data_IF_275948963344
#
_entry.id   IF_275948963344
#
_cell.length_a   1.000
_cell.length_b   1.000
_cell.length_c   1.000
_cell.angle_alpha   90.00
_cell.angle_beta   90.00
_cell.angle_gamma   90.00
#
_symmetry.space_group_name_H-M   'P 1'
#
loop_
_entity.id
_entity.type
_entity.pdbx_description
1 polymer ?
#
# COMPACT_ATOMS: atom_id res chain seq x y z
N UNK A 1 -7.45 29.84 32.94
CA UNK A 1 -8.07 28.65 33.13
C UNK A 1 -8.62 27.69 32.26
N UNK A 2 -7.84 28.03 30.75
CA UNK A 2 -8.65 27.36 29.51
C UNK A 2 -6.97 27.29 28.42
N UNK A 3 -6.65 26.03 28.69
CA UNK A 3 -5.14 24.88 27.98
C UNK A 3 -5.69 24.53 26.99
N UNK A 4 -6.46 25.02 26.40
CA UNK A 4 -7.26 24.13 25.20
C UNK A 4 -5.99 22.77 24.54
N UNK A 5 -6.47 21.62 24.82
CA UNK A 5 -5.58 20.67 23.90
C UNK A 5 -5.11 20.67 22.83
N UNK A 6 -3.98 20.82 22.19
CA UNK A 6 -3.39 21.14 21.18
C UNK A 6 -3.38 19.27 20.52
N UNK A 7 -4.32 18.84 19.80
CA UNK A 7 -4.45 17.43 19.09
C UNK A 7 -4.23 17.66 17.78
N UNK A 8 -2.74 18.27 17.95
CA UNK A 8 -2.43 18.16 16.24
C UNK A 8 -2.69 16.84 15.70
N UNK A 9 -3.90 16.37 15.29
CA UNK A 9 -3.66 15.22 14.26
C UNK A 9 -3.37 15.30 12.95
N UNK A 10 -2.05 14.55 13.33
CA UNK A 10 -1.17 14.88 12.05
C UNK A 10 -1.67 13.58 10.61
N UNK A 11 -2.85 13.62 10.24
CA UNK A 11 -3.28 12.58 9.22
C UNK A 11 -2.32 12.57 7.85
N UNK A 12 -0.88 12.15 8.25
CA UNK A 12 -0.68 12.08 6.74
C UNK A 12 -1.15 11.49 6.32
N UNK A 13 -2.05 12.04 5.01
CA UNK A 13 -2.24 11.00 3.83
C UNK A 13 -2.22 11.10 3.19
N UNK A 14 -0.48 10.30 2.56
CA UNK A 14 -0.27 10.28 1.74
C UNK A 14 -1.18 9.59 0.48
N UNK A 15 -2.08 10.11 -0.81
CA UNK A 15 -2.50 9.69 -1.83
C UNK A 15 -1.64 8.99 -2.71
N UNK A 16 -0.88 8.01 -2.26
CA UNK A 16 -0.64 7.31 -3.58
C UNK A 16 -1.31 7.08 -4.31
N UNK A 17 -1.88 6.89 -5.73
CA UNK A 17 -2.32 6.76 -6.95
C UNK A 17 -4.11 6.75 -6.56
N UNK A 18 -4.81 7.21 -6.82
CA UNK A 18 -5.86 7.71 -7.04
C UNK A 18 -6.01 7.54 -8.64
N UNK A 19 -5.74 6.10 -9.08
CA UNK A 19 -6.61 6.47 -10.49
C UNK A 19 -7.80 6.17 -10.55
N UNK A 20 -8.05 7.99 -10.86
CA UNK A 20 -10.06 8.18 -10.93
C UNK A 20 -9.66 7.43 -12.68
N UNK A 21 -10.19 6.33 -12.53
CA UNK A 21 -10.28 6.00 -14.15
C UNK A 21 -12.04 6.47 -14.10
N UNK A 22 -11.96 7.52 -14.65
CA UNK A 22 -13.36 8.38 -15.74
C UNK A 22 -13.11 7.02 -16.38
N UNK A 23 -14.35 6.17 -16.05
CA UNK A 23 -14.50 6.11 -17.78
C UNK A 23 -15.57 6.75 -17.41
N UNK A 24 -15.16 7.56 -18.58
CA UNK A 24 -16.07 8.06 -19.69
C UNK A 24 -16.66 6.89 -20.38
N UNK A 25 -17.53 7.05 -20.51
CA UNK A 25 -18.49 6.54 -21.40
C UNK A 25 -18.53 7.60 -22.32
N UNK A 26 -17.85 7.33 -23.48
CA UNK A 26 -17.74 6.86 -24.83
C UNK A 26 -17.60 5.38 -25.47
N UNK A 27 -19.20 5.64 -25.89
CA UNK A 27 -19.47 4.60 -26.84
C UNK A 27 -18.02 4.78 -28.46
N UNK A 28 -16.98 4.57 -28.30
CA UNK A 28 -16.45 4.15 -29.40
C UNK A 28 -15.81 2.34 -28.89
N UNK A 29 -16.99 1.42 -29.22
CA UNK A 29 -16.63 -0.02 -29.53
C UNK A 29 -15.55 0.17 -30.81
N UNK A 30 -14.84 0.26 -30.60
CA UNK A 30 -13.93 -0.22 -31.95
C UNK A 30 -12.49 -0.61 -31.37
N UNK A 31 -12.14 -1.29 -30.36
CA UNK A 31 -11.23 -2.10 -29.82
C UNK A 31 -10.98 -3.33 -30.91
N UNK A 32 -9.91 -2.76 -31.95
CA UNK A 32 -9.82 -3.77 -32.89
C UNK A 32 -9.60 -5.00 -32.25
N UNK A 33 -9.89 -6.27 -32.65
CA UNK A 33 -9.81 -7.52 -32.28
C UNK A 33 -8.63 -8.37 -32.96
N UNK A 34 -7.98 -9.11 -32.50
CA UNK A 34 -6.70 -9.88 -33.31
C UNK A 34 -7.23 -9.79 -34.74
N UNK A 35 -8.91 -10.38 -34.74
CA UNK A 35 -9.07 -10.74 -36.05
C UNK A 35 -9.50 -9.62 -37.31
N UNK A 36 -9.54 -8.73 -36.46
CA UNK A 36 -9.93 -7.24 -36.92
C UNK A 36 -8.23 -6.94 -37.83
N UNK A 37 -7.44 -6.76 -36.56
CA UNK A 37 -6.06 -6.66 -36.99
C UNK A 37 -5.41 -7.63 -38.54
N UNK A 38 -5.58 -8.77 -38.63
CA UNK A 38 -5.63 -9.44 -38.94
C UNK A 38 -5.94 -9.40 -40.73
N UNK A 39 -7.41 -9.48 -40.68
CA UNK A 39 -7.97 -8.71 -41.59
C UNK A 39 -7.63 -7.53 -42.60
N UNK A 40 -6.84 -7.11 -41.91
CA UNK A 40 -6.42 -5.70 -42.06
C UNK A 40 -4.83 -5.62 -42.67
N UNK A 41 -4.18 -6.74 -42.36
CA UNK A 41 -3.27 -7.48 -42.81
C UNK A 41 -3.07 -8.20 -44.14
N UNK A 42 -4.03 -8.72 -43.88
CA UNK A 42 -4.41 -9.80 -45.22
C UNK A 42 -4.81 -9.13 -46.30
N UNK A 43 -5.72 -7.95 -46.30
CA UNK A 43 -5.90 -6.81 -47.40
C UNK A 43 -4.95 -5.97 -47.72
N UNK A 44 -3.96 -5.68 -47.05
CA UNK A 44 -2.98 -4.93 -47.32
C UNK A 44 -1.90 -5.84 -48.38
N UNK A 45 -2.03 -6.62 -47.74
CA UNK A 45 -1.02 -7.98 -48.69
C UNK A 45 -1.56 -8.43 -49.65
N UNK A 46 -3.03 -8.31 -49.71
CA UNK A 46 -3.69 -8.63 -51.35
C UNK A 46 -3.56 -7.07 -52.90
N UNK A 47 -2.88 -5.88 -51.69
CA UNK A 47 -2.79 -4.56 -52.22
C UNK A 47 -1.61 -4.97 -53.16
N UNK A 48 -0.68 -5.68 -52.13
CA UNK A 48 0.67 -5.32 -52.24
C UNK A 48 1.27 -6.25 -53.41
N UNK A 49 1.29 -5.76 -54.87
CA UNK A 49 1.77 -6.78 -55.69
C UNK A 49 3.27 -7.26 -55.34
N UNK A 50 4.74 -6.38 -54.84
CA UNK A 50 5.47 -6.46 -54.82
C UNK A 50 5.77 -7.02 -53.74
N UNK A 51 5.42 -7.38 -52.39
CA UNK A 51 5.74 -7.89 -51.30
C UNK A 51 6.31 -7.14 -50.21
N UNK A 52 6.75 -5.66 -50.36
CA UNK A 52 7.36 -4.75 -49.49
C UNK A 52 6.55 -4.47 -48.00
N UNK A 53 4.92 -4.77 -48.26
CA UNK A 53 4.47 -4.79 -46.55
C UNK A 53 4.73 -6.07 -45.91
N UNK A 54 5.29 -7.05 -46.69
CA UNK A 54 5.68 -8.49 -46.10
C UNK A 54 6.63 -8.27 -45.22
N UNK A 55 7.73 -7.68 -46.39
CA UNK A 55 9.16 -7.72 -45.70
C UNK A 55 9.10 -6.48 -44.49
N UNK A 56 8.28 -5.38 -44.09
CA UNK A 56 8.14 -4.20 -43.79
C UNK A 56 7.74 -4.99 -42.51
N UNK A 57 6.34 -5.94 -42.35
CA UNK A 57 5.78 -6.73 -41.26
C UNK A 57 7.00 -7.21 -41.07
N UNK A 58 7.68 -7.96 -41.34
CA UNK A 58 9.07 -8.96 -41.56
C UNK A 58 9.99 -7.76 -40.48
N UNK A 59 10.48 -6.91 -41.10
CA UNK A 59 11.48 -6.10 -40.64
C UNK A 59 10.95 -5.57 -38.97
N UNK A 60 9.53 -5.42 -39.11
CA UNK A 60 8.68 -5.05 -37.87
C UNK A 60 8.38 -5.91 -37.08
N UNK A 61 8.40 -6.89 -37.15
CA UNK A 61 8.61 -8.59 -36.04
C UNK A 61 10.43 -8.59 -35.91
N UNK A 62 11.00 -8.14 -36.43
CA UNK A 62 12.46 -8.10 -36.32
C UNK A 62 12.69 -7.76 -34.77
N UNK A 63 11.80 -6.06 -34.57
CA UNK A 63 12.03 -5.70 -33.15
C UNK A 63 11.39 -6.20 -32.17
N UNK A 64 11.82 -7.52 -31.96
CA UNK A 64 11.67 -8.88 -30.65
C UNK A 64 12.84 -7.86 -30.37
N UNK A 65 12.53 -7.62 -28.61
CA UNK A 65 13.13 -7.38 -27.30
C UNK A 65 14.42 -8.79 -27.46
N UNK A 66 15.41 -8.87 -27.61
CA UNK A 66 16.52 -10.14 -27.74
C UNK A 66 16.78 -9.99 -26.33
N UNK A 67 17.82 -11.03 -25.50
CA UNK A 67 18.18 -11.04 -24.40
C UNK A 67 19.56 -10.56 -24.61
N UNK A 68 20.09 -10.58 -23.76
CA UNK A 68 21.71 -9.92 -24.03
C UNK A 68 22.51 -10.68 -24.45
N UNK A 69 22.24 -11.78 -24.16
CA UNK A 69 23.11 -13.09 -24.67
C UNK A 69 22.89 -13.37 -26.27
N UNK A 70 21.88 -12.83 -26.75
CA UNK A 70 21.26 -12.98 -28.43
C UNK A 70 21.72 -11.83 -28.87
N UNK A 71 22.22 -10.68 -28.17
CA UNK A 71 22.92 -8.95 -28.90
C UNK A 71 24.18 -9.42 -28.77
N UNK A 72 24.79 -9.81 -28.12
CA UNK A 72 26.40 -10.29 -27.89
C UNK A 72 26.63 -11.26 -29.24
N UNK A 73 26.08 -11.97 -29.29
CA UNK A 73 26.07 -13.10 -30.64
C UNK A 73 25.55 -12.17 -32.17
N UNK A 74 24.92 -11.37 -31.79
CA UNK A 74 24.56 -10.43 -33.19
C UNK A 74 25.81 -9.60 -33.28
N UNK A 75 26.16 -8.85 -32.16
CA UNK A 75 27.36 -7.93 -32.56
C UNK A 75 28.32 -8.30 -32.88
N UNK A 76 28.82 -9.93 -32.80
CA UNK A 76 30.24 -10.59 -32.57
C UNK A 76 31.25 -10.64 -33.78
N UNK A 77 30.67 -9.58 -34.47
CA UNK A 77 31.57 -9.64 -36.07
C UNK A 77 32.20 -8.48 -36.16
N UNK A 78 31.79 -7.18 -35.65
CA UNK A 78 32.47 -5.78 -35.60
C UNK A 78 32.94 -5.01 -34.92
N UNK A 79 34.44 -4.65 -34.74
CA UNK A 79 35.55 -4.81 -34.14
C UNK A 79 35.21 -3.33 -33.60
N UNK A 80 34.06 -2.56 -33.93
CA UNK A 80 33.76 -1.33 -33.54
C UNK A 80 31.96 -1.48 -32.76
N UNK A 81 31.77 -1.05 -32.00
CA UNK A 81 30.25 -0.82 -31.20
C UNK A 81 29.94 -2.34 -30.35
N UNK A 82 31.05 -2.49 -29.20
CA UNK A 82 30.07 -3.19 -27.88
C UNK A 82 28.93 -2.46 -27.16
N UNK A 83 27.97 -3.59 -26.92
CA UNK A 83 26.85 -2.86 -26.48
C UNK A 83 27.17 -2.28 -24.89
N UNK A 84 27.25 -0.92 -24.57
CA UNK A 84 27.67 -0.45 -23.25
C UNK A 84 26.21 -0.71 -22.60
N UNK A 85 26.14 -1.89 -21.46
CA UNK A 85 25.58 -2.06 -20.31
C UNK A 85 25.01 -0.89 -19.49
N UNK A 86 24.14 -0.37 -19.94
CA UNK A 86 23.73 0.77 -19.17
C UNK A 86 22.62 0.31 -18.11
N UNK A 87 23.56 -0.93 -17.46
CA UNK A 87 22.64 -0.90 -16.20
C UNK A 87 23.24 -0.42 -15.15
N UNK A 88 21.63 0.36 -14.26
CA UNK A 88 22.31 0.70 -13.03
C UNK A 88 22.63 -0.28 -12.13
N UNK A 89 23.41 -0.42 -11.42
CA UNK A 89 24.25 -1.84 -10.44
C UNK A 89 22.82 -2.26 -9.85
N UNK A 90 22.57 -3.75 -9.40
CA UNK A 90 21.84 -4.15 -8.95
C UNK A 90 21.30 -3.88 -8.00
N UNK A 91 20.15 -2.97 -8.05
CA UNK A 91 19.56 -2.27 -6.90
C UNK A 91 19.55 -3.70 -5.60
N UNK A 92 20.38 -3.55 -4.83
CA UNK A 92 20.08 -4.48 -4.05
C UNK A 92 19.58 -3.65 -2.56
N UNK A 93 18.58 -3.63 -2.44
CA UNK A 93 17.45 -3.34 -1.58
C UNK A 93 18.12 -3.60 -0.37
N UNK A 94 19.00 -2.68 0.61
CA UNK A 94 18.84 -2.84 1.91
C UNK A 94 18.23 -3.73 2.72
N UNK A 95 18.21 -5.46 2.79
CA UNK A 95 17.37 -6.06 3.41
C UNK A 95 17.55 -6.11 4.70
N UNK A 96 16.67 -4.95 5.32
CA UNK A 96 16.48 -4.90 6.66
C UNK A 96 16.05 -6.03 7.19
N UNK A 97 16.46 -6.52 8.56
CA UNK A 97 16.02 -7.60 8.98
C UNK A 97 14.51 -7.80 9.33
N UNK A 98 14.32 -8.80 9.41
CA UNK A 98 12.84 -9.20 9.78
C UNK A 98 12.61 -8.52 11.04
N UNK A 99 11.67 -8.04 11.02
CA UNK A 99 11.06 -7.94 12.73
C UNK A 99 10.71 -9.31 13.74
N UNK A 100 12.11 -9.03 14.64
CA UNK A 100 11.88 -10.37 15.66
C UNK A 100 10.88 -9.74 16.74
N UNK A 101 10.42 -8.77 16.82
CA UNK A 101 9.05 -8.34 18.04
C UNK A 101 8.85 -9.97 18.59
N UNK A 102 9.21 -10.16 19.95
CA UNK A 102 8.58 -11.28 20.61
C UNK A 102 7.07 -10.87 21.00
N UNK A 103 5.74 -11.00 20.46
CA UNK A 103 4.17 -10.84 20.45
C UNK A 103 3.74 -11.04 21.73
N UNK A 104 4.32 -12.49 22.27
CA UNK A 104 3.45 -12.91 23.52
C UNK A 104 4.41 -12.42 24.65
N UNK A 105 5.37 -11.96 24.45
CA UNK A 105 6.33 -11.18 25.81
C UNK A 105 5.78 -9.79 25.45
N UNK A 106 5.44 -9.28 24.43
CA UNK A 106 4.69 -8.09 24.59
C UNK A 106 3.75 -8.00 25.05
N UNK A 107 2.38 -9.07 25.56
CA UNK A 107 1.20 -9.44 26.26
C UNK A 107 1.88 -8.95 27.61
N UNK A 108 2.55 -10.05 27.46
CA UNK A 108 2.93 -10.47 28.98
C UNK A 108 3.33 -8.96 30.02
N UNK A 109 4.17 -8.07 28.78
CA UNK A 109 4.83 -6.93 29.76
C UNK A 109 3.53 -5.98 29.90
N UNK A 110 2.78 -5.50 28.72
CA UNK A 110 1.75 -4.99 28.72
C UNK A 110 0.73 -5.16 30.11
N UNK A 111 0.83 -6.55 30.20
CA UNK A 111 -0.37 -7.51 31.33
C UNK A 111 -0.05 -6.56 32.64
N UNK A 112 0.94 -7.16 32.89
CA UNK A 112 2.10 -6.74 33.80
C UNK A 112 2.61 -5.19 33.88
N UNK A 113 2.24 -4.11 33.44
CA UNK A 113 2.49 -2.73 33.12
C UNK A 113 3.43 -2.15 33.58
N UNK A 114 4.63 -2.66 32.78
CA UNK A 114 5.87 -2.66 32.84
C UNK A 114 6.53 -1.10 32.48
N UNK A 115 6.61 -0.68 33.37
CA UNK A 115 6.98 1.14 33.28
C UNK A 115 8.14 1.32 32.14
N UNK A 116 8.89 -0.16 31.79
CA UNK A 116 9.81 0.37 31.05
C UNK A 116 9.67 -0.09 29.45
N UNK A 117 7.98 -0.49 28.79
CA UNK A 117 7.80 -0.47 27.79
C UNK A 117 6.67 0.55 27.57
N UNK A 118 7.44 1.41 26.76
CA UNK A 118 7.22 2.86 25.90
C UNK A 118 6.48 2.34 24.75
N UNK A 119 7.03 1.84 23.88
CA UNK A 119 6.63 1.18 22.75
C UNK A 119 6.67 0.07 21.98
N UNK A 120 5.72 -0.25 21.35
CA UNK A 120 5.48 -1.72 20.65
C UNK A 120 5.62 -1.39 19.04
N UNK A 121 6.52 -2.05 17.98
CA UNK A 121 6.64 -2.17 16.93
C UNK A 121 6.27 -3.74 16.26
N UNK A 122 5.20 -3.95 15.58
CA UNK A 122 4.74 -4.97 15.19
C UNK A 122 4.79 -4.64 13.43
N UNK A 123 5.39 -3.71 13.31
CA UNK A 123 5.52 -3.45 11.60
C UNK A 123 5.93 -5.02 10.82
N UNK A 124 5.51 -5.14 9.47
CA UNK A 124 5.99 -5.83 8.56
C UNK A 124 5.66 -7.57 9.02
N UNK A 125 4.95 -7.89 10.38
CA UNK A 125 4.94 -8.93 11.30
C UNK A 125 3.56 -9.61 10.45
N UNK A 126 2.90 -9.89 9.30
CA UNK A 126 2.06 -10.45 8.80
C UNK A 126 1.55 -12.30 9.22
N UNK A 127 2.69 -12.17 9.49
CA UNK A 127 2.62 -13.81 10.12
C UNK A 127 1.67 -14.39 11.44
N UNK A 128 1.74 -13.14 11.96
CA UNK A 128 1.31 -12.96 13.47
C UNK A 128 -0.65 -13.20 13.58
N UNK A 129 -0.75 -14.45 14.18
CA UNK A 129 -2.14 -14.63 14.25
C UNK A 129 -3.17 -13.52 14.45
N UNK A 130 -3.87 -13.09 14.39
CA UNK A 130 -5.04 -12.57 14.26
C UNK A 130 -5.16 -12.29 15.88
N UNK A 131 -6.09 -13.72 16.09
CA UNK A 131 -6.54 -13.00 17.77
C UNK A 131 -5.10 -12.99 18.52
N UNK A 132 -3.76 -13.15 18.01
CA UNK A 132 -2.77 -12.52 18.63
C UNK A 132 -2.75 -11.34 18.92
N UNK A 133 -2.99 -10.69 17.65
CA UNK A 133 -2.79 -8.94 17.78
C UNK A 133 -4.24 -8.55 18.74
N UNK A 134 -5.26 -9.10 18.60
CA UNK A 134 -6.55 -8.70 19.24
C UNK A 134 -6.00 -8.72 20.68
N UNK A 135 -5.27 -10.19 21.08
CA UNK A 135 -5.02 -9.94 22.91
C UNK A 135 -3.89 -9.24 23.21
N UNK A 136 -3.31 -9.01 22.46
CA UNK A 136 -2.03 -7.38 22.41
C UNK A 136 -2.84 -6.17 22.81
N UNK A 137 -3.60 -6.24 21.61
CA UNK A 137 -4.59 -4.30 21.85
C UNK A 137 -5.01 -4.53 22.90
N UNK A 138 -6.08 -5.89 23.50
CA UNK A 138 -7.10 -5.98 24.22
C UNK A 138 -6.27 -5.37 25.73
N UNK A 139 -5.11 -5.75 25.56
CA UNK A 139 -3.88 -5.59 26.92
C UNK A 139 -3.77 -4.17 27.13
N UNK A 140 -3.56 -3.43 25.96
CA UNK A 140 -3.68 -1.96 26.32
C UNK A 140 -4.41 -1.26 26.92
N UNK A 141 -5.53 -2.05 27.04
CA UNK A 141 -6.48 -0.87 27.59
C UNK A 141 -6.09 -0.55 29.37
N UNK A 142 -5.82 -1.87 30.00
CA UNK A 142 -5.35 -1.56 31.28
C UNK A 142 -3.90 -0.94 31.83
N UNK A 143 -3.13 -0.93 30.25
CA UNK A 143 -1.35 -0.40 30.44
C UNK A 143 -1.50 1.28 30.64
N UNK A 144 -0.54 1.26 31.30
CA UNK A 144 -0.65 2.75 31.98
C UNK A 144 1.00 3.46 31.53
N UNK A 145 1.47 2.70 30.66
CA UNK A 145 3.06 2.95 30.44
C UNK A 145 3.42 3.28 28.69
N UNK A 146 2.18 2.55 28.04
CA UNK A 146 2.67 2.21 26.49
C UNK A 146 2.21 3.72 26.01
N UNK A 147 3.40 4.71 25.09
CA UNK A 147 2.92 5.63 24.56
C UNK A 147 2.62 5.27 23.35
N UNK A 148 3.64 4.20 22.43
CA UNK A 148 3.27 4.09 20.92
C UNK A 148 3.58 2.66 20.82
N UNK A 149 2.22 2.31 19.94
CA UNK A 149 1.59 1.49 18.94
C UNK A 149 1.99 1.39 17.51
N UNK A 150 2.73 0.82 16.58
CA UNK A 150 3.09 0.38 15.77
C UNK A 150 2.46 -0.91 15.03
N UNK A 151 1.63 -0.65 14.22
CA UNK A 151 1.38 -2.28 13.53
C UNK A 151 1.02 -2.27 12.05
N UNK A 152 2.23 -1.18 11.32
CA UNK A 152 2.02 -1.02 9.98
C UNK A 152 2.39 -2.23 9.10
N UNK A 153 1.74 -2.17 7.83
CA UNK A 153 1.75 -3.67 6.74
C UNK A 153 2.00 -5.18 7.30
N UNK A 154 0.72 -4.65 8.48
CA UNK A 154 0.04 -6.01 8.91
C UNK A 154 -0.80 -7.20 8.10
N UNK A 155 -1.44 -6.60 7.38
CA UNK A 155 -2.26 -6.95 6.45
C UNK A 155 -3.71 -6.90 7.43
N UNK A 156 -4.06 -5.89 8.28
CA UNK A 156 -5.17 -5.77 9.06
C UNK A 156 -6.05 -4.97 8.41
N UNK A 157 -8.02 -6.07 8.50
CA UNK A 157 -8.63 -5.17 8.38
C UNK A 157 -9.64 -4.77 9.71
N UNK A 158 -10.83 -3.97 9.56
CA UNK A 158 -11.63 -3.28 9.90
C UNK A 158 -11.76 -4.44 11.52
N UNK A 159 -12.13 -5.58 11.19
CA UNK A 159 -12.80 -6.35 12.19
C UNK A 159 -11.37 -6.96 13.00
N UNK A 160 -9.92 -6.87 12.55
CA UNK A 160 -9.01 -7.60 12.98
C UNK A 160 -8.62 -6.39 14.28
N UNK A 161 -8.74 -4.93 14.05
CA UNK A 161 -8.30 -4.27 15.24
C UNK A 161 -9.53 -3.39 16.23
N UNK A 162 -10.91 -3.92 15.77
CA UNK A 162 -11.91 -3.40 16.36
C UNK A 162 -11.38 -2.98 18.18
N UNK A 163 -10.76 -4.09 18.85
CA UNK A 163 -10.83 -3.70 20.25
C UNK A 163 -9.80 -2.34 20.12
N UNK A 164 -9.17 -2.02 19.64
CA UNK A 164 -8.68 -0.56 19.46
C UNK A 164 -8.99 0.44 20.14
N UNK A 165 -10.56 0.57 19.24
CA UNK A 165 -11.14 2.25 19.73
C UNK A 165 -11.84 1.10 21.45
N UNK A 166 -11.96 0.16 21.95
CA UNK A 166 -12.49 0.01 23.32
C UNK A 166 -11.00 0.30 24.41
N UNK A 167 -9.45 0.53 23.94
CA UNK A 167 -8.47 0.95 23.87
C UNK A 167 -8.62 2.36 24.00
N UNK A 168 -8.53 3.21 22.35
CA UNK A 168 -8.80 4.66 22.83
C UNK A 168 -9.81 4.99 23.86
N UNK A 169 -11.19 4.52 23.98
CA UNK A 169 -12.31 4.80 25.29
C UNK A 169 -11.70 5.61 26.77
N UNK A 170 -11.08 4.06 27.14
CA UNK A 170 -10.33 3.66 27.93
C UNK A 170 -9.15 4.00 28.68
N UNK A 171 -8.10 4.16 27.36
CA UNK A 171 -6.43 4.06 27.82
C UNK A 171 -6.26 5.90 28.00
N UNK A 172 -5.61 6.51 28.70
CA UNK A 172 -4.59 7.70 28.12
C UNK A 172 -3.11 7.75 28.69
N UNK A 173 -2.50 6.73 28.44
CA UNK A 173 -1.09 6.81 27.74
C UNK A 173 -0.52 6.67 26.15
N UNK A 174 -1.54 5.88 25.88
CA UNK A 174 -1.56 5.76 24.26
C UNK A 174 -1.44 7.17 23.48
N UNK A 175 -0.22 7.56 22.86
CA UNK A 175 0.13 9.34 21.74
C UNK A 175 0.10 8.91 20.69
N UNK A 176 0.96 7.88 20.04
CA UNK A 176 0.68 7.41 19.02
C UNK A 176 0.82 5.90 18.39
N UNK A 177 -0.07 5.88 17.03
CA UNK A 177 -0.36 4.98 16.54
C UNK A 177 -0.08 4.52 15.12
N UNK A 178 0.77 3.99 14.40
CA UNK A 178 0.90 3.58 13.62
C UNK A 178 -0.28 2.50 12.69
N UNK A 179 -0.97 2.57 11.79
CA UNK A 179 -1.70 2.19 11.07
C UNK A 179 -1.57 1.70 9.76
N UNK A 180 -0.32 2.59 8.83
CA UNK A 180 0.34 2.52 7.59
C UNK A 180 0.43 1.13 6.98
N UNK A 181 -0.35 1.38 5.66
CA UNK A 181 -0.51 -0.12 4.65
C UNK A 181 -1.04 -1.07 5.10
N UNK A 182 -2.09 -0.62 5.82
CA UNK A 182 -3.54 -1.67 5.90
C UNK A 182 -4.43 -1.67 5.10
N UNK A 183 -5.69 -2.60 5.68
CA UNK A 183 -6.98 -2.67 4.47
C UNK A 183 -8.12 -2.30 5.42
N UNK A 184 -7.76 -0.74 6.13
CA UNK A 184 -8.74 -0.33 7.08
C UNK A 184 -10.09 0.57 6.09
N UNK A 185 -11.03 0.74 6.53
CA UNK A 185 -12.00 1.55 6.16
C UNK A 185 -12.28 3.06 6.73
N UNK A 186 -12.37 4.20 5.36
CA UNK A 186 -12.89 5.20 6.18
C UNK A 186 -14.19 5.37 7.39
N UNK A 187 -14.66 4.19 7.31
CA UNK A 187 -15.80 3.97 8.21
C UNK A 187 -15.11 3.48 9.56
N UNK A 188 -14.12 2.89 9.69
CA UNK A 188 -13.16 2.50 10.67
C UNK A 188 -12.65 3.77 11.34
N UNK A 189 -11.78 4.46 10.68
CA UNK A 189 -11.21 5.60 10.90
C UNK A 189 -11.98 6.59 11.81
N UNK A 190 -13.56 7.04 11.05
CA UNK A 190 -13.97 7.56 11.49
C UNK A 190 -14.45 7.50 13.08
N UNK A 191 -14.69 5.94 13.13
CA UNK A 191 -15.07 5.58 14.73
C UNK A 191 -13.58 5.50 15.92
N UNK A 192 -12.52 5.53 15.17
CA UNK A 192 -11.63 5.60 15.75
C UNK A 192 -11.34 6.97 16.23
N UNK A 193 -11.38 8.11 15.72
CA UNK A 193 -11.05 9.34 15.67
C UNK A 193 -12.48 9.86 17.31
N UNK A 194 -13.34 9.34 16.71
CA UNK A 194 -14.96 9.39 17.75
C UNK A 194 -14.91 9.04 18.90
N UNK A 195 -13.84 7.78 18.82
CA UNK A 195 -13.42 7.19 20.54
C UNK A 195 -11.90 8.18 21.00
N UNK A 196 -11.05 8.13 19.76
CA UNK A 196 -10.06 9.24 20.18
C UNK A 196 -10.11 10.24 21.12
N UNK A 197 -11.86 11.45 20.48
CA UNK A 197 -11.78 12.32 21.42
C UNK A 197 -12.29 12.52 22.16
N UNK A 198 -12.55 10.96 23.29
CA UNK A 198 -13.50 10.88 24.50
C UNK A 198 -11.75 11.48 25.98
N UNK A 199 -10.34 10.98 25.21
CA UNK A 199 -9.83 11.11 25.84
C UNK A 199 -8.75 12.00 25.99
N UNK A 200 -8.40 12.55 24.52
CA UNK A 200 -7.67 13.60 24.19
C UNK A 200 -6.39 13.06 24.64
N UNK A 201 -5.80 11.97 24.20
CA UNK A 201 -4.19 11.73 24.70
C UNK A 201 -3.48 11.43 23.55
N UNK A 202 -4.32 11.01 22.52
CA UNK A 202 -3.56 10.46 21.23
C UNK A 202 -2.96 11.68 20.34
N UNK A 203 -1.88 11.91 20.54
CA UNK A 203 -1.44 13.11 19.28
C UNK A 203 -0.99 12.75 17.97
N UNK A 204 -0.97 11.52 17.43
CA UNK A 204 -0.28 10.87 16.28
C UNK A 204 -1.00 9.63 15.45
N UNK A 205 -1.72 10.11 14.90
CA UNK A 205 -2.63 8.55 13.79
C UNK A 205 -2.18 8.36 12.32
N UNK A 206 -0.89 7.95 12.21
CA UNK A 206 -0.41 7.20 10.99
C UNK A 206 -1.72 6.65 10.06
N UNK A 207 -1.98 6.87 8.84
CA UNK A 207 -2.97 5.95 8.10
C UNK A 207 -2.67 5.75 6.96
N UNK A 208 -1.73 6.27 6.61
CA UNK A 208 -1.11 6.33 5.17
C UNK A 208 -1.35 5.25 3.64
N UNK A 209 -1.56 5.01 3.16
CA UNK A 209 -1.62 3.73 2.25
C UNK A 209 -1.69 2.77 2.30
N UNK A 210 -3.68 2.64 2.50
CA UNK A 210 -4.84 1.56 3.25
C UNK A 210 -5.12 1.44 1.68
N UNK A 211 -5.26 0.35 1.20
CA UNK A 211 -5.43 -0.78 0.42
C UNK A 211 -7.50 -0.27 0.68
N UNK A 212 -7.72 0.33 -0.30
CA UNK A 212 -9.31 0.27 -0.73
C UNK A 212 -9.74 -0.86 -1.56
N UNK A 213 -10.29 -1.90 -0.93
CA UNK A 213 -11.67 -3.12 -2.00
C UNK A 213 -12.63 -2.35 -1.97
N UNK A 214 -12.52 -1.80 -3.26
CA UNK A 214 -13.76 -1.48 -3.59
C UNK A 214 -14.86 -2.06 -3.88
N UNK A 215 -15.75 -2.50 -2.57
CA UNK A 215 -17.16 -3.07 -2.53
C UNK A 215 -17.91 -2.34 -3.01
N UNK A 216 -18.65 -2.74 -4.58
CA UNK A 216 -19.83 -2.37 -5.34
C UNK A 216 -20.63 -1.27 -4.65
N UNK A 217 -21.62 -0.94 -3.65
CA UNK A 217 -22.31 -0.86 -3.01
C UNK A 217 -21.93 0.56 -2.52
N UNK A 218 -22.58 1.48 -2.87
CA UNK A 218 -23.58 2.94 -2.55
C UNK A 218 -22.82 4.01 -2.61
N UNK A 219 -22.72 4.81 -3.11
CA UNK A 219 -22.54 6.42 -3.28
C UNK A 219 -22.37 6.73 -2.18
N UNK A 220 -21.02 6.65 -1.84
CA UNK A 220 -20.79 7.90 -0.48
C UNK A 220 -19.01 7.46 -0.78
N UNK A 221 -18.50 8.35 -1.63
CA UNK A 221 -17.17 8.52 -1.43
C UNK A 221 -17.20 10.14 -0.39
N UNK A 222 -17.18 8.99 0.74
CA UNK A 222 -16.94 10.33 1.71
C UNK A 222 -15.14 10.56 1.69
N UNK A 223 -15.17 11.52 0.78
CA UNK A 223 -13.36 11.97 0.82
C UNK A 223 -13.75 12.44 2.12
N UNK A 224 -12.57 11.73 3.12
CA UNK A 224 -11.84 11.14 4.62
C UNK A 224 -11.33 12.83 4.53
N UNK A 225 -11.99 13.93 4.40
CA UNK A 225 -11.46 14.79 4.78
C UNK A 225 -11.09 15.01 6.12
N UNK A 226 -9.67 15.42 6.53
CA UNK A 226 -9.52 15.88 6.94
C UNK A 226 -10.04 16.50 8.52
N UNK A 227 -10.73 16.10 9.38
CA UNK A 227 -10.88 16.57 10.55
C UNK A 227 -9.95 17.12 10.94
N UNK A 228 -9.41 18.17 11.32
CA UNK A 228 -9.05 19.60 11.34
C UNK A 228 -9.59 19.79 12.67
N UNK A 229 -9.67 18.98 14.16
CA UNK A 229 -10.40 19.20 15.35
C UNK A 229 -9.23 20.67 15.70
N UNK A 230 -10.08 21.50 15.83
CA UNK A 230 -9.80 23.26 16.26
C UNK A 230 -10.61 23.35 17.60
#
# INVERSE_FOLDING_TARGET
>A
MEEAAKIVLVVIISTMSFISYKMTEQEDTNIMTDSDLEKALDALREQDSSGEVGELLKMMNENRIISWEEAEQILGGSSYNEPVKSSLPEQTRPTEPENDTDVDLSIQRLLQNDPKLKQINLNNMKRTPIPQVQRLIAAIRDNTNLEKLSLANMSLYDGNIEPLIDVLENNSTLKAINLETNYLSGDFFARLFKAALKKQTLEEVKAVNQVIFFCYCSNRAKKIEMIKIM
#
